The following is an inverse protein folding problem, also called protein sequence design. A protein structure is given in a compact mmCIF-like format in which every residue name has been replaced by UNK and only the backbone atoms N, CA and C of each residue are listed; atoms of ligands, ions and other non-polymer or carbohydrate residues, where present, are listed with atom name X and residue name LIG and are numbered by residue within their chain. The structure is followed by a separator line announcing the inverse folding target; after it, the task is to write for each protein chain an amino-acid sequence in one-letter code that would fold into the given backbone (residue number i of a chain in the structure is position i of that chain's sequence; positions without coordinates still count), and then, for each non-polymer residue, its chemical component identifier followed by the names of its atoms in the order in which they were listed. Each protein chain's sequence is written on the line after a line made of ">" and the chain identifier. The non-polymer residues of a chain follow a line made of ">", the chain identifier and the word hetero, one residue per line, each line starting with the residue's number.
data_IF_363046795547
#
_entry.id   IF_363046795547
#
_cell.length_a   1.000
_cell.length_b   1.000
_cell.length_c   1.000
_cell.angle_alpha   90.00
_cell.angle_beta   90.00
_cell.angle_gamma   90.00
#
_symmetry.space_group_name_H-M   'P 1'
#
loop_
_entity.id
_entity.type
_entity.pdbx_description
1 polymer ?
#
# COMPACT_ATOMS: atom_id res chain seq x y z
N UNK A 1 1.68 8.29 16.28
CA UNK A 1 1.32 7.27 17.49
C UNK A 1 1.55 8.35 19.02
N UNK A 2 1.28 8.31 19.89
CA UNK A 2 1.15 9.65 21.19
C UNK A 2 2.94 8.99 21.67
N UNK A 3 4.22 9.73 22.07
CA UNK A 3 5.13 9.38 22.23
C UNK A 3 4.84 8.43 23.80
N UNK A 4 3.90 9.32 24.82
CA UNK A 4 3.88 8.46 25.87
C UNK A 4 3.61 7.14 26.04
N UNK A 5 2.18 6.49 25.04
CA UNK A 5 2.14 4.81 24.65
C UNK A 5 3.67 4.40 24.31
N UNK A 6 4.53 5.12 23.19
CA UNK A 6 5.97 4.61 22.94
C UNK A 6 6.89 4.20 24.00
N UNK A 7 6.96 5.18 24.97
CA UNK A 7 7.57 4.97 25.91
C UNK A 7 6.84 3.75 27.07
N UNK A 8 5.91 3.34 27.16
CA UNK A 8 5.22 2.81 28.20
C UNK A 8 5.70 1.16 27.36
N UNK A 9 5.45 1.03 25.89
CA UNK A 9 5.63 -0.32 25.09
C UNK A 9 7.03 -0.87 25.25
N UNK A 10 7.55 0.08 24.83
CA UNK A 10 9.33 0.02 24.92
C UNK A 10 9.60 -0.24 26.54
N UNK A 11 9.17 -0.17 27.60
CA UNK A 11 9.67 -0.25 28.82
C UNK A 11 9.14 -1.56 29.02
N UNK A 12 7.79 -1.91 28.46
CA UNK A 12 7.65 -3.21 28.55
C UNK A 12 8.11 -4.67 28.12
N UNK A 13 9.42 -3.98 26.65
CA UNK A 13 10.06 -5.00 26.00
C UNK A 13 9.71 -4.97 24.59
N UNK A 14 8.23 -4.35 24.15
CA UNK A 14 7.88 -4.23 23.06
C UNK A 14 8.84 -3.63 22.09
N UNK A 15 9.24 -3.47 20.93
CA UNK A 15 9.95 -3.24 19.70
C UNK A 15 9.16 -2.43 18.97
N UNK A 16 8.87 -0.91 19.19
CA UNK A 16 8.60 -0.10 17.99
C UNK A 16 9.48 0.34 17.22
N UNK A 17 9.09 -0.26 15.28
CA UNK A 17 9.20 0.36 14.51
C UNK A 17 8.39 0.51 13.20
N UNK A 18 9.12 0.51 11.82
CA UNK A 18 8.51 0.38 10.99
C UNK A 18 7.86 -1.03 10.18
N UNK A 19 7.22 -0.78 9.05
CA UNK A 19 6.92 -2.08 8.52
C UNK A 19 8.17 -2.61 7.64
N UNK A 20 8.76 -1.84 7.35
CA UNK A 20 10.38 -2.38 7.18
C UNK A 20 11.48 -3.05 7.80
N UNK A 21 11.50 -2.29 9.08
CA UNK A 21 12.06 -2.89 10.13
C UNK A 21 11.81 -4.12 10.97
N UNK A 22 10.21 -4.61 10.86
CA UNK A 22 9.84 -5.63 11.23
C UNK A 22 9.77 -6.88 9.96
N UNK A 23 10.02 -6.39 8.92
CA UNK A 23 9.95 -7.70 7.45
C UNK A 23 11.86 -7.16 7.32
N UNK A 24 12.49 -7.37 8.09
CA UNK A 24 14.04 -6.52 7.85
C UNK A 24 14.24 -6.22 6.50
N UNK A 25 13.53 -5.50 5.44
CA UNK A 25 13.63 -5.10 4.29
C UNK A 25 14.76 -4.24 4.10
N UNK A 26 16.18 -4.68 3.04
CA UNK A 26 16.66 -3.84 2.19
C UNK A 26 16.09 -2.20 1.58
N UNK A 27 16.59 -1.34 1.69
CA UNK A 27 16.04 -0.14 1.18
C UNK A 27 15.53 -0.28 -0.21
N UNK A 28 15.94 -0.72 -1.04
CA UNK A 28 15.67 -1.33 -2.24
C UNK A 28 14.00 -2.28 -1.95
N UNK A 29 14.20 -3.30 -1.50
CA UNK A 29 12.51 -3.71 -1.04
C UNK A 29 11.51 -2.92 -0.43
N UNK A 30 11.88 -2.10 0.46
CA UNK A 30 11.37 -0.51 1.03
C UNK A 30 10.70 -0.12 0.18
N UNK A 31 11.99 0.19 -0.68
CA UNK A 31 10.98 1.97 -1.88
C UNK A 31 10.54 0.96 -3.00
N UNK A 32 10.63 -0.54 -3.30
CA UNK A 32 9.74 -1.40 -3.83
C UNK A 32 8.24 -1.48 -3.66
N UNK A 33 8.54 -1.59 -2.27
CA UNK A 33 6.82 -1.92 -1.56
C UNK A 33 6.01 -0.61 -1.27
N UNK A 34 6.88 0.94 -1.13
CA UNK A 34 6.39 1.95 -1.45
C UNK A 34 5.69 2.53 -2.51
N UNK A 35 6.43 2.48 -3.43
CA UNK A 35 6.15 2.86 -4.58
C UNK A 35 5.22 1.71 -5.64
N UNK A 36 4.97 0.25 -5.05
CA UNK A 36 3.36 -0.38 -5.56
C UNK A 36 2.31 -0.06 -4.65
N UNK A 37 2.22 0.24 -3.18
CA UNK A 37 1.25 1.13 -2.74
C UNK A 37 0.93 2.52 -3.45
N UNK A 38 2.21 3.18 -3.44
CA UNK A 38 1.31 4.71 -4.14
C UNK A 38 1.09 4.02 -5.25
N UNK A 39 1.42 3.64 -6.20
CA UNK A 39 0.69 3.33 -8.05
C UNK A 39 -0.65 2.72 -7.35
N UNK A 40 -0.87 2.06 -6.48
CA UNK A 40 -2.42 0.97 -6.19
C UNK A 40 -2.98 2.07 -5.47
N UNK A 41 -2.62 3.32 -5.11
CA UNK A 41 -3.92 3.79 -4.20
C UNK A 41 -3.93 4.95 -4.99
N UNK A 42 -2.97 5.73 -6.16
CA UNK A 42 -2.92 6.71 -7.35
C UNK A 42 -4.19 6.01 -8.32
N UNK A 43 -3.76 4.59 -9.04
CA UNK A 43 -4.71 4.09 -9.76
C UNK A 43 -6.56 4.40 -9.55
N UNK A 44 -6.85 3.89 -8.04
CA UNK A 44 -8.09 3.50 -7.29
C UNK A 44 -8.85 4.71 -7.25
N UNK A 45 -7.80 6.32 -7.09
CA UNK A 45 -8.30 7.37 -6.78
C UNK A 45 -8.92 7.41 -8.13
N UNK A 46 -7.67 8.30 -9.15
CA UNK A 46 -7.99 8.15 -10.67
C UNK A 46 -9.38 7.67 -11.34
N UNK A 47 -9.45 5.96 -10.96
CA UNK A 47 -10.49 5.77 -11.25
C UNK A 47 -11.85 6.06 -10.73
N UNK A 48 -11.86 6.34 -9.30
CA UNK A 48 -12.85 6.67 -8.80
C UNK A 48 -13.44 8.38 -8.94
N UNK A 49 -12.33 9.24 -9.10
CA UNK A 49 -12.36 10.67 -9.46
C UNK A 49 -13.49 10.98 -11.14
N UNK A 50 -13.40 9.40 -11.89
CA UNK A 50 -13.95 9.70 -12.86
C UNK A 50 -15.10 8.79 -12.66
N UNK A 51 -15.22 8.29 -11.73
CA UNK A 51 -16.25 7.66 -11.64
C UNK A 51 -17.14 6.27 -12.42
N UNK A 52 -15.45 5.54 -12.61
CA UNK A 52 -15.66 4.00 -13.03
C UNK A 52 -15.28 3.21 -12.15
N UNK A 53 -16.35 2.27 -12.78
CA UNK A 53 -15.87 0.57 -12.00
C UNK A 53 -14.86 -0.01 -12.56
N UNK A 54 -13.96 -1.15 -11.87
CA UNK A 54 -12.92 -1.94 -12.36
C UNK A 54 -13.25 -2.28 -13.71
N UNK A 55 -14.09 -2.15 -13.92
CA UNK A 55 -14.61 -3.16 -15.13
C UNK A 55 -14.85 -2.29 -16.48
N UNK A 56 -15.44 -1.36 -15.96
CA UNK A 56 -14.94 0.04 -16.99
C UNK A 56 -14.03 0.21 -17.25
N UNK A 57 -12.91 0.44 -16.11
CA UNK A 57 -11.62 0.86 -16.72
C UNK A 57 -10.63 -0.23 -17.32
N UNK A 58 -11.15 -1.52 -16.83
CA UNK A 58 -10.06 -2.93 -17.41
C UNK A 58 -10.41 -2.91 -19.40
N UNK A 59 -11.72 -2.03 -19.79
CA UNK A 59 -11.85 -2.32 -20.72
C UNK A 59 -11.17 -1.01 -21.51
N UNK A 60 -11.15 0.26 -20.90
CA UNK A 60 -10.05 1.16 -21.44
C UNK A 60 -8.73 0.76 -21.66
N UNK A 61 -8.14 -0.12 -20.31
CA UNK A 61 -6.63 -0.30 -20.30
C UNK A 61 -6.80 -1.83 -21.68
N UNK A 62 -7.70 -2.44 -21.96
CA UNK A 62 -7.72 -3.47 -22.93
C UNK A 62 -7.13 -5.05 -22.03
N UNK A 63 -7.87 -4.78 -20.71
CA UNK A 63 -7.36 -5.73 -19.68
C UNK A 63 -8.82 -6.45 -19.37
N UNK A 64 -8.26 -7.35 -18.09
CA UNK A 64 -9.81 -7.72 -17.45
C UNK A 64 -10.10 -7.22 -15.96
N UNK A 65 -11.38 -7.12 -15.54
CA UNK A 65 -11.41 -6.90 -13.85
C UNK A 65 -10.56 -7.01 -12.91
N UNK A 66 -10.38 -8.67 -12.47
CA UNK A 66 -9.43 -9.07 -12.01
C UNK A 66 -8.27 -8.58 -11.89
N UNK A 67 -7.66 -8.49 -13.05
CA UNK A 67 -6.05 -7.24 -12.97
C UNK A 67 -6.15 -6.03 -12.64
N UNK A 68 -7.52 -5.34 -13.05
CA UNK A 68 -7.65 -4.08 -12.38
C UNK A 68 -7.46 -3.89 -10.82
N UNK A 69 -8.21 -4.97 -10.60
CA UNK A 69 -8.26 -5.15 -8.80
C UNK A 69 -7.01 -5.79 -8.57
N UNK A 70 -5.87 -6.41 -8.93
CA UNK A 70 -4.81 -6.82 -8.00
C UNK A 70 -3.94 -5.31 -8.33
N UNK A 71 -3.85 -4.76 -9.60
CA UNK A 71 -3.60 -3.43 -9.93
C UNK A 71 -3.83 -2.23 -8.49
N UNK A 72 -4.96 -2.59 -8.23
CA UNK A 72 -5.40 -1.49 -6.95
C UNK A 72 -5.07 -2.13 -5.79
N UNK A 73 -4.74 -3.35 -5.49
CA UNK A 73 -4.15 -4.04 -4.41
C UNK A 73 -2.73 -3.77 -4.11
N UNK A 74 -1.84 -3.41 -5.09
CA UNK A 74 -0.87 -3.76 -5.05
C UNK A 74 0.26 -5.08 -5.27
N UNK A 75 -0.46 -5.72 -5.72
CA UNK A 75 -0.14 -7.17 -6.50
C UNK A 75 0.74 -6.99 -7.45
#
# INVERSE_FOLDING_TARGET
>A
MKAEKRKKLEKAGWRVGSAADFLSLSDAEAALVDMKLALADELAAARRSRRLTQAKLAAMLKTSQPRVALMEKGD
#
